data_IF_810508112238
#
_entry.id   IF_810508112238
#
_cell.length_a   1.000
_cell.length_b   1.000
_cell.length_c   1.000
_cell.angle_alpha   90.00
_cell.angle_beta   90.00
_cell.angle_gamma   90.00
#
_symmetry.space_group_name_H-M   'P 1'
#
loop_
_entity.id
_entity.type
_entity.pdbx_description
1 polymer ?
#
# COMPACT_ATOMS: atom_id res chain seq x y z
N UNK A 1 -0.50 15.08 -0.77
CA UNK A 1 0.49 15.04 -1.69
C UNK A 1 0.28 13.52 -2.63
N UNK A 2 1.05 13.74 -3.96
CA UNK A 2 0.36 12.39 -4.44
C UNK A 2 1.30 10.78 -4.65
N UNK A 3 0.83 10.34 -4.43
CA UNK A 3 1.62 8.79 -4.33
C UNK A 3 2.53 8.84 -5.23
N UNK A 4 3.82 8.08 -4.83
CA UNK A 4 4.77 7.87 -5.93
C UNK A 4 5.40 6.42 -5.70
N UNK A 5 5.40 5.30 -6.69
CA UNK A 5 5.68 3.68 -6.09
C UNK A 5 7.54 4.19 -5.73
N UNK A 6 7.92 3.50 -4.88
CA UNK A 6 9.36 3.49 -5.12
C UNK A 6 10.25 2.79 -5.88
N UNK A 7 11.20 3.10 -6.60
CA UNK A 7 11.73 2.04 -8.06
C UNK A 7 12.56 2.08 -6.90
N UNK A 8 12.85 1.78 -6.05
CA UNK A 8 13.83 1.02 -5.03
C UNK A 8 15.32 1.60 -5.17
N UNK A 9 15.70 2.55 -5.57
CA UNK A 9 16.48 3.19 -6.25
C UNK A 9 16.62 4.50 -4.84
N UNK A 10 16.36 3.90 -3.35
CA UNK A 10 15.77 4.24 -2.37
C UNK A 10 17.08 4.56 -1.46
N UNK A 11 17.86 6.06 -1.58
CA UNK A 11 19.14 5.98 -0.93
C UNK A 11 18.61 5.95 0.48
N UNK A 12 19.81 5.67 0.70
CA UNK A 12 19.97 5.20 2.65
C UNK A 12 20.43 6.11 3.44
N UNK A 13 20.24 7.32 2.71
CA UNK A 13 20.63 8.43 3.87
C UNK A 13 19.54 9.54 3.91
N UNK A 14 19.02 10.15 5.52
CA UNK A 14 18.09 11.09 5.44
C UNK A 14 17.18 10.15 5.83
N UNK A 15 15.55 11.30 6.19
CA UNK A 15 14.20 10.72 6.93
C UNK A 15 13.28 10.23 5.67
N UNK A 16 13.87 10.69 4.40
CA UNK A 16 13.34 10.36 2.74
C UNK A 16 13.70 9.22 2.32
N UNK A 17 13.11 9.11 1.20
CA UNK A 17 13.66 8.19 0.12
C UNK A 17 14.04 9.23 -0.99
N UNK A 18 15.22 9.00 -1.67
CA UNK A 18 15.68 9.95 -2.96
C UNK A 18 15.23 9.28 -4.06
N UNK A 19 14.73 8.08 -4.45
CA UNK A 19 14.16 7.52 -5.53
C UNK A 19 12.44 8.09 -5.55
N UNK A 20 11.57 8.25 -4.67
CA UNK A 20 9.97 8.49 -4.72
C UNK A 20 9.36 9.26 -3.61
N UNK A 21 10.76 10.32 -3.11
CA UNK A 21 10.33 11.08 -2.28
C UNK A 21 9.48 10.99 -0.77
N UNK A 22 8.88 9.73 -0.91
CA UNK A 22 8.13 9.07 0.37
C UNK A 22 9.05 9.08 1.46
N UNK A 23 8.28 9.16 2.63
CA UNK A 23 9.09 9.26 4.21
C UNK A 23 9.75 7.87 4.36
N UNK A 24 10.36 7.41 5.40
CA UNK A 24 11.39 5.73 5.35
C UNK A 24 9.91 4.73 5.67
N UNK A 25 9.22 5.78 6.94
CA UNK A 25 8.17 5.15 7.84
C UNK A 25 6.97 5.13 7.60
N UNK A 26 6.62 5.82 6.49
CA UNK A 26 5.65 5.45 5.09
C UNK A 26 6.00 4.41 4.35
N UNK A 27 7.12 4.34 3.70
CA UNK A 27 7.27 3.25 3.11
C UNK A 27 7.42 1.55 4.00
N UNK A 28 7.83 2.02 5.12
CA UNK A 28 8.17 0.78 5.76
C UNK A 28 6.69 0.05 6.04
N UNK A 29 5.85 1.31 6.82
CA UNK A 29 4.27 0.94 6.54
C UNK A 29 3.68 0.40 5.50
N UNK A 30 4.01 0.50 4.46
CA UNK A 30 3.73 0.27 3.02
C UNK A 30 3.92 -1.71 2.45
N UNK A 31 5.24 -1.46 3.04
CA UNK A 31 6.22 -2.97 2.90
C UNK A 31 5.75 -3.60 4.30
N UNK A 32 4.84 -3.45 4.82
CA UNK A 32 4.15 -4.37 6.21
C UNK A 32 2.56 -5.02 4.88
N UNK A 33 1.96 -3.91 5.18
CA UNK A 33 0.67 -4.02 3.74
C UNK A 33 1.15 -5.23 2.98
N UNK A 34 2.09 -4.61 2.57
CA UNK A 34 2.76 -6.06 1.25
C UNK A 34 2.57 -7.48 2.04
N UNK A 35 3.44 -7.60 2.72
CA UNK A 35 3.91 -8.68 3.79
C UNK A 35 2.63 -9.51 3.84
N UNK A 36 1.77 -8.57 4.32
CA UNK A 36 0.11 -9.01 5.06
C UNK A 36 -0.74 -9.77 3.57
N UNK A 37 -0.69 -8.97 2.85
CA UNK A 37 -1.13 -9.69 1.28
C UNK A 37 -0.86 -10.72 1.05
N UNK A 38 0.76 -11.11 0.82
CA UNK A 38 1.71 -12.11 0.69
C UNK A 38 0.89 -13.41 1.18
N UNK A 39 1.39 -12.97 3.00
CA UNK A 39 0.97 -14.07 3.67
C UNK A 39 -0.45 -15.00 3.74
N UNK A 40 -1.53 -13.90 3.54
CA UNK A 40 -2.96 -14.36 2.80
C UNK A 40 -3.20 -14.90 1.46
N UNK A 41 -2.20 -14.46 0.57
CA UNK A 41 -2.69 -15.47 -0.74
C UNK A 41 -1.83 -17.01 -0.77
N UNK A 42 -0.92 -17.13 -0.19
CA UNK A 42 0.41 -18.19 0.26
C UNK A 42 -0.21 -18.78 1.15
N UNK A 43 -1.10 -18.83 2.36
CA UNK A 43 -2.39 -18.99 3.28
C UNK A 43 -3.11 -20.00 2.63
N UNK A 44 -3.98 -19.52 1.34
CA UNK A 44 -4.97 -20.10 1.16
C UNK A 44 -4.92 -20.28 -1.01
N UNK A 45 -3.66 -20.38 -1.39
CA UNK A 45 -3.42 -20.73 -2.63
C UNK A 45 -4.76 -20.84 -3.74
N UNK A 46 -4.85 -19.62 -3.75
CA UNK A 46 -5.85 -19.20 -4.85
C UNK A 46 -5.64 -19.41 -5.91
N UNK A 47 -5.96 -19.93 -6.99
CA UNK A 47 -5.75 -20.11 -8.57
C UNK A 47 -5.60 -19.11 -9.32
N UNK A 48 -6.72 -18.15 -8.47
CA UNK A 48 -6.80 -16.62 -9.22
C UNK A 48 -6.42 -15.56 -8.46
N UNK A 49 -5.16 -15.40 -7.55
CA UNK A 49 -4.93 -14.21 -6.32
C UNK A 49 -5.03 -13.02 -7.49
N UNK A 50 -5.04 -12.66 -8.38
CA UNK A 50 -5.35 -10.98 -8.81
C UNK A 50 -6.46 -11.13 -8.79
N UNK A 51 -7.87 -11.38 -8.71
CA UNK A 51 -8.88 -11.27 -8.53
C UNK A 51 -9.16 -11.11 -6.98
N UNK A 52 -8.36 -11.35 -6.09
CA UNK A 52 -8.42 -11.08 -4.32
C UNK A 52 -7.47 -9.93 -4.41
N UNK A 53 -6.65 -9.34 -4.89
CA UNK A 53 -6.16 -8.21 -5.17
C UNK A 53 -7.09 -6.77 -5.60
N UNK A 54 -7.69 -7.39 -6.92
CA UNK A 54 -8.40 -6.13 -7.62
C UNK A 54 -10.00 -6.33 -6.25
N UNK A 55 -10.61 -7.06 -5.70
CA UNK A 55 -11.31 -6.91 -5.00
C UNK A 55 -11.13 -6.33 -3.50
N UNK A 56 -9.70 -6.44 -3.02
CA UNK A 56 -8.65 -5.90 -2.29
C UNK A 56 -8.85 -4.03 -2.59
N UNK A 57 -8.48 -3.55 -3.93
CA UNK A 57 -8.43 -2.35 -4.42
C UNK A 57 -9.82 -1.98 -4.53
N UNK A 58 -10.66 -2.41 -4.89
CA UNK A 58 -11.65 -1.41 -4.70
C UNK A 58 -12.40 -1.41 -3.45
N UNK A 59 -12.30 -2.38 -2.49
CA UNK A 59 -13.29 -2.07 -0.94
C UNK A 59 -12.08 -1.37 -0.40
N UNK A 60 -10.98 -1.16 -0.57
CA UNK A 60 -10.12 0.01 0.02
C UNK A 60 -10.46 1.37 -0.39
N UNK A 61 -10.03 1.75 -1.44
CA UNK A 61 -10.82 2.65 -2.53
C UNK A 61 -12.52 3.20 -1.86
N UNK A 62 -13.44 2.44 -1.92
CA UNK A 62 -14.84 2.69 -1.62
C UNK A 62 -14.60 2.75 0.24
N UNK A 63 -13.82 2.54 0.71
CA UNK A 63 -13.90 2.72 2.45
C UNK A 63 -13.28 3.68 2.48
N UNK A 64 -12.18 4.41 2.16
CA UNK A 64 -11.40 5.57 2.16
C UNK A 64 -12.28 6.63 1.74
N UNK A 65 -13.09 6.71 0.66
CA UNK A 65 -14.27 7.77 0.23
C UNK A 65 -14.81 8.03 1.37
N UNK A 66 -15.62 6.76 1.76
CA UNK A 66 -16.34 7.03 2.68
C UNK A 66 -16.12 7.43 4.44
N UNK A 67 -15.02 7.27 4.51
CA UNK A 67 -14.13 7.76 5.49
C UNK A 67 -13.77 9.31 5.08
N UNK A 68 -13.48 9.38 3.98
CA UNK A 68 -13.05 11.31 3.94
C UNK A 68 -14.29 12.14 3.62
N UNK A 69 -15.42 11.57 3.81
CA UNK A 69 -16.85 11.81 3.50
C UNK A 69 -17.44 11.89 4.41
N UNK A 70 -16.95 11.41 5.62
CA UNK A 70 -17.77 11.41 7.25
C UNK A 70 -16.87 12.19 8.44
N UNK A 71 -15.90 12.75 7.92
CA UNK A 71 -14.58 13.33 8.41
C UNK A 71 -14.63 14.97 8.31
N UNK A 72 -15.89 15.07 7.18
CA UNK A 72 -16.52 16.66 6.82
C UNK A 72 -17.61 17.17 7.24
N UNK A 73 -18.07 16.30 8.25
CA UNK A 73 -19.11 17.08 8.84
C UNK A 73 -18.72 17.35 10.65
#
# INVERSE_FOLDING_TARGET
MKFSPCTSDCTSEGTHCGGCGRSRVEITETQAITKQLVAHLVKYNYDDPENFLDNIKAKALKRSKAQLAQGNC
#
